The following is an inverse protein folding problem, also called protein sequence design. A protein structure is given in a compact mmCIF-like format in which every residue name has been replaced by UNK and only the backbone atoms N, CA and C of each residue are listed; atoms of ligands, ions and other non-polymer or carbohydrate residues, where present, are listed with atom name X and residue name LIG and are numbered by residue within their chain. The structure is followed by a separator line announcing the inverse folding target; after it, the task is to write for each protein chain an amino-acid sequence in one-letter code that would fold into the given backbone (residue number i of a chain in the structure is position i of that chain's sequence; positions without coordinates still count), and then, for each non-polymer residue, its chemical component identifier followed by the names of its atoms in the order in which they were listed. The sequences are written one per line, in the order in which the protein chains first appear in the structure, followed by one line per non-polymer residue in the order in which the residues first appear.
data_IF_233064741303
#
_entry.id   IF_233064741303
#
_cell.length_a   1.000
_cell.length_b   1.000
_cell.length_c   1.000
_cell.angle_alpha   90.00
_cell.angle_beta   90.00
_cell.angle_gamma   90.00
#
_symmetry.space_group_name_H-M   'P 1'
#
loop_
_entity.id
_entity.type
_entity.pdbx_description
1 polymer ?
#
# COMPACT_ATOMS: atom_id res chain seq x y z
N UNK A 1 14.65 0.06 -11.15
CA UNK A 1 14.49 -1.44 -10.10
C UNK A 1 13.01 -2.20 -10.78
N UNK A 2 12.86 -3.25 -10.62
CA UNK A 2 12.37 -4.10 -10.89
C UNK A 2 11.82 -4.86 -10.15
N UNK A 3 10.11 -4.51 -10.07
CA UNK A 3 9.42 -5.46 -8.96
C UNK A 3 8.58 -6.88 -9.45
N UNK A 4 9.09 -7.02 -10.67
CA UNK A 4 8.18 -7.85 -12.04
C UNK A 4 9.50 -9.16 -12.01
N UNK A 5 8.91 -10.68 -11.77
CA UNK A 5 9.69 -11.81 -12.28
C UNK A 5 10.61 -11.16 -13.74
N UNK A 6 10.63 -12.28 -14.20
CA UNK A 6 11.62 -12.02 -15.27
C UNK A 6 11.00 -11.83 -16.45
N UNK A 7 9.44 -13.07 -16.43
CA UNK A 7 8.77 -12.93 -17.54
C UNK A 7 7.58 -11.67 -18.00
N UNK A 8 7.54 -10.85 -17.21
CA UNK A 8 6.56 -9.75 -16.31
C UNK A 8 5.58 -10.41 -16.14
N UNK A 9 5.50 -11.48 -15.54
CA UNK A 9 4.11 -11.95 -14.92
C UNK A 9 4.33 -11.17 -13.38
N UNK A 10 3.01 -11.16 -13.28
CA UNK A 10 2.87 -11.09 -11.34
C UNK A 10 3.50 -12.89 -10.80
N UNK A 11 3.53 -11.85 -9.86
CA UNK A 11 3.28 -13.07 -8.48
C UNK A 11 2.40 -13.98 -8.10
N UNK A 12 2.15 -14.74 -6.95
CA UNK A 12 0.78 -15.71 -7.27
C UNK A 12 -0.04 -14.88 -5.96
N UNK A 13 -0.81 -15.17 -6.52
CA UNK A 13 -2.10 -14.56 -5.57
C UNK A 13 -1.58 -14.62 -4.07
N UNK A 14 -2.13 -14.18 -3.21
CA UNK A 14 -1.54 -14.07 -1.64
C UNK A 14 -2.57 -13.11 -1.10
N UNK A 15 -2.88 -13.90 0.79
CA UNK A 15 -3.56 -13.13 1.70
C UNK A 15 -2.50 -12.44 2.40
N UNK A 16 -3.39 -11.38 3.05
CA UNK A 16 -2.66 -10.47 4.24
C UNK A 16 -1.91 -11.56 5.48
N UNK A 17 -1.58 -11.07 5.93
CA UNK A 17 -1.21 -11.98 7.39
C UNK A 17 -1.22 -10.52 8.31
N UNK A 18 -1.58 -9.85 8.07
CA UNK A 18 -2.03 -8.42 8.96
C UNK A 18 -2.70 -7.61 8.32
N UNK A 19 -3.76 -6.93 8.79
CA UNK A 19 -3.86 -6.03 8.47
C UNK A 19 -5.41 -5.02 9.83
N UNK A 20 -5.43 -3.92 9.39
CA UNK A 20 -6.21 -2.91 10.58
C UNK A 20 -6.43 -1.62 9.82
N UNK A 21 -6.68 -1.16 10.85
CA UNK A 21 -6.81 0.81 10.39
C UNK A 21 -6.28 1.35 11.42
N UNK A 22 -6.31 2.59 10.67
CA UNK A 22 -4.86 4.24 11.31
C UNK A 22 -5.90 4.87 11.92
N UNK A 23 -6.20 5.14 12.45
CA UNK A 23 -7.42 6.56 12.98
C UNK A 23 -6.39 7.78 12.65
N UNK A 24 -6.96 9.23 11.84
CA UNK A 24 -6.24 10.21 11.37
C UNK A 24 -7.55 11.12 11.14
N UNK A 25 -7.77 12.00 11.97
CA UNK A 25 -8.68 12.75 12.14
C UNK A 25 -10.64 12.32 11.75
N UNK A 26 -11.07 12.63 10.98
CA UNK A 26 -11.93 11.86 10.39
C UNK A 26 -12.22 10.77 9.59
N UNK A 27 -10.53 10.44 9.25
CA UNK A 27 -10.60 9.01 8.74
C UNK A 27 -9.86 7.97 9.25
N UNK A 28 -10.37 6.61 8.96
CA UNK A 28 -9.93 5.41 9.04
C UNK A 28 -8.96 5.09 8.07
N UNK A 29 -7.76 4.85 8.16
CA UNK A 29 -7.22 4.22 6.91
C UNK A 29 -6.46 2.91 7.34
N UNK A 30 -7.22 2.03 5.99
CA UNK A 30 -6.69 0.78 6.00
C UNK A 30 -5.67 0.76 5.41
N UNK A 31 -4.80 -0.70 5.96
CA UNK A 31 -3.86 -1.04 5.85
C UNK A 31 -3.66 -2.77 5.57
N UNK A 32 -3.02 -3.26 5.04
CA UNK A 32 -2.19 -4.33 5.19
C UNK A 32 -0.91 -4.93 5.05
N UNK A 33 -0.84 -6.09 5.69
CA UNK A 33 0.72 -6.40 5.21
C UNK A 33 0.69 -7.54 4.75
N UNK A 34 1.74 -8.05 3.07
CA UNK A 34 1.12 -9.27 2.91
C UNK A 34 2.78 -9.61 2.98
N UNK A 35 2.91 -11.40 2.27
CA UNK A 35 4.32 -11.55 2.07
C UNK A 35 5.63 -12.18 3.17
N UNK A 36 6.57 -11.58 3.13
CA UNK A 36 7.85 -11.76 4.00
C UNK A 36 7.78 -10.96 5.46
N UNK A 37 7.11 -11.19 6.64
CA UNK A 37 7.23 -10.20 7.32
C UNK A 37 8.60 -10.22 7.72
N UNK A 38 9.71 -10.75 7.25
CA UNK A 38 10.98 -10.32 7.70
C UNK A 38 11.71 -9.86 6.39
N UNK A 39 10.75 -9.75 5.85
CA UNK A 39 11.52 -9.18 4.37
C UNK A 39 12.01 -7.64 4.27
N UNK A 40 12.29 -7.48 2.72
CA UNK A 40 12.50 -6.06 2.64
C UNK A 40 11.27 -5.18 2.75
N UNK A 41 11.05 -4.04 3.64
CA UNK A 41 9.64 -3.44 3.44
C UNK A 41 9.55 -2.91 2.40
N UNK A 42 8.55 -2.89 1.62
CA UNK A 42 7.96 -2.24 0.42
C UNK A 42 6.99 -1.58 0.30
N UNK A 43 6.28 -0.09 0.43
CA UNK A 43 4.88 0.65 0.25
C UNK A 43 4.70 1.19 -0.84
N UNK A 44 3.21 0.31 -0.89
CA UNK A 44 2.66 0.12 -2.05
C UNK A 44 1.51 1.65 -2.35
N UNK A 45 1.39 2.13 -3.20
CA UNK A 45 0.99 3.85 -3.20
C UNK A 45 0.44 3.51 -4.97
N UNK A 46 -1.19 3.35 -4.34
CA UNK A 46 -2.01 3.00 -5.85
C UNK A 46 -2.32 3.99 -6.74
N UNK A 47 -2.59 4.02 -7.43
CA UNK A 47 -2.60 5.23 -8.73
C UNK A 47 -4.79 4.90 -8.45
N UNK A 48 -5.37 6.19 -8.71
CA UNK A 48 -6.71 6.42 -9.46
C UNK A 48 -7.49 6.57 -8.00
N UNK A 49 -8.17 7.37 -8.53
CA UNK A 49 -9.50 7.92 -7.14
C UNK A 49 -10.66 6.67 -7.08
N UNK A 50 -10.82 6.41 -6.00
CA UNK A 50 -11.47 5.81 -5.33
C UNK A 50 -11.34 4.21 -5.38
N UNK A 51 -10.69 3.30 -6.23
CA UNK A 51 -10.93 2.08 -6.08
C UNK A 51 -9.97 1.57 -4.95
N UNK A 52 -9.18 2.64 -4.38
CA UNK A 52 -8.03 1.49 -3.41
C UNK A 52 -6.87 0.48 -3.67
N UNK A 53 -5.74 0.54 -3.17
CA UNK A 53 -4.95 -1.04 -4.01
C UNK A 53 -5.59 -1.95 -4.48
N UNK A 54 -6.40 -2.37 -3.62
CA UNK A 54 -6.79 -3.98 -4.05
C UNK A 54 -6.06 -5.07 -3.89
N UNK A 55 -6.19 -6.26 -3.97
CA UNK A 55 -5.93 -7.61 -3.88
C UNK A 55 -4.95 -7.81 -5.11
N UNK A 56 -5.64 -7.83 -6.05
CA UNK A 56 -4.33 -7.12 -7.54
C UNK A 56 -2.97 -6.87 -6.71
N UNK A 57 -3.05 -5.66 -6.37
CA UNK A 57 -2.11 -5.00 -6.27
C UNK A 57 -0.75 -5.75 -5.55
N UNK A 58 -1.60 -7.13 -4.58
CA UNK A 58 -0.12 -7.49 -3.60
C UNK A 58 0.69 -8.33 -4.35
N UNK A 59 0.14 -8.78 -5.90
CA UNK A 59 0.96 -9.44 -6.69
C UNK A 59 2.11 -9.21 -7.30
N UNK A 60 2.39 -7.56 -7.38
CA UNK A 60 3.68 -6.47 -7.75
C UNK A 60 5.46 -6.80 -7.36
N UNK A 61 5.04 -7.62 -6.25
CA UNK A 61 6.23 -7.55 -5.48
C UNK A 61 6.21 -9.50 -5.32
N UNK A 62 7.33 -9.33 -5.12
CA UNK A 62 7.81 -11.01 -4.68
C UNK A 62 7.61 -10.84 -2.99
N UNK A 63 6.51 -12.01 -2.98
CA UNK A 63 6.19 -12.56 -1.68
C UNK A 63 7.36 -12.80 -0.51
N UNK A 64 8.22 -13.58 -1.11
CA UNK A 64 9.28 -14.47 -0.52
C UNK A 64 10.21 -13.70 -0.07
N UNK A 65 10.51 -12.48 -1.06
CA UNK A 65 11.62 -11.25 -0.45
C UNK A 65 11.37 -9.77 0.27
N UNK A 66 10.35 -9.80 0.18
CA UNK A 66 9.55 -8.32 0.64
C UNK A 66 8.58 -8.22 1.47
N UNK A 67 8.27 -7.46 2.29
CA UNK A 67 7.23 -6.89 3.53
C UNK A 67 6.55 -6.22 2.39
N UNK A 68 5.32 -6.73 2.11
CA UNK A 68 4.49 -5.65 1.29
C UNK A 68 3.56 -5.13 2.28
N UNK A 69 3.69 -3.83 1.94
CA UNK A 69 2.68 -3.17 2.18
C UNK A 69 1.66 -2.39 1.93
N UNK A 70 0.41 -2.43 1.89
CA UNK A 70 -0.55 -1.96 1.22
C UNK A 70 -1.55 -1.04 1.85
N UNK A 71 -2.18 -0.08 1.48
CA UNK A 71 -3.34 0.68 2.00
C UNK A 71 -4.08 1.69 1.48
N UNK A 72 -4.62 1.69 1.46
CA UNK A 72 -6.16 2.97 1.10
C UNK A 72 -6.04 3.95 0.92
N UNK A 73 -6.30 4.53 0.03
CA UNK A 73 -5.78 6.43 0.30
C UNK A 73 -6.93 6.67 1.05
N UNK A 74 -6.70 7.99 1.87
CA UNK A 74 -8.06 8.61 2.37
C UNK A 74 -9.14 8.82 1.53
N UNK A 75 -10.53 8.14 1.95
CA UNK A 75 -11.46 8.36 0.78
C UNK A 75 -11.52 7.34 -0.43
N UNK A 76 -10.75 6.13 -0.29
CA UNK A 76 -10.36 5.22 -1.36
C UNK A 76 -10.63 3.90 -0.57
N UNK A 77 -11.32 2.84 -1.54
CA UNK A 77 -11.27 1.61 -0.98
C UNK A 77 -11.98 1.01 0.24
N UNK A 78 -11.13 0.34 1.00
CA UNK A 78 -12.16 0.37 2.21
C UNK A 78 -11.26 1.22 3.55
N UNK A 79 -10.74 2.46 3.39
CA UNK A 79 -10.59 3.38 4.08
C UNK A 79 -11.79 4.38 4.32
N UNK A 80 -12.30 4.43 5.36
CA UNK A 80 -13.33 5.36 6.03
C UNK A 80 -13.30 7.04 5.79
N UNK A 81 -14.17 7.46 5.79
CA UNK A 81 -15.53 7.30 4.99
C UNK A 81 -14.96 7.63 3.87
N UNK A 82 -15.57 6.77 2.91
CA UNK A 82 -15.31 6.48 1.42
C UNK A 82 -15.71 7.45 0.31
N UNK A 83 -14.83 8.11 -0.32
CA UNK A 83 -15.53 9.49 -1.09
C UNK A 83 -14.99 10.63 -0.16
N UNK A 84 -14.29 10.67 0.78
CA UNK A 84 -14.53 11.78 2.02
C UNK A 84 -12.95 12.65 1.45
N UNK A 85 -13.61 14.05 0.75
CA UNK A 85 -12.49 14.59 0.53
C UNK A 85 -11.74 16.05 1.50
N UNK A 86 -11.98 15.28 2.93
CA UNK A 86 -11.84 16.49 3.72
C UNK A 86 -10.82 15.90 4.43
N UNK A 87 -9.96 16.81 4.52
CA UNK A 87 -8.57 16.67 5.21
C UNK A 87 -8.03 15.72 4.20
N UNK A 88 -7.80 15.71 2.75
CA UNK A 88 -7.32 14.74 2.04
C UNK A 88 -6.52 15.39 1.04
N UNK A 89 -5.33 15.62 1.49
CA UNK A 89 -4.46 16.53 0.31
C UNK A 89 -3.14 15.62 0.39
N UNK A 90 -2.14 16.27 -0.38
CA UNK A 90 -1.08 15.58 -0.95
C UNK A 90 -0.55 15.31 0.63
N UNK A 91 -0.29 16.22 1.12
CA UNK A 91 0.07 16.56 2.61
C UNK A 91 -0.31 15.29 3.79
N UNK A 92 -1.35 15.18 3.76
CA UNK A 92 -2.30 14.50 4.47
C UNK A 92 -1.59 12.84 4.06
N UNK A 93 -1.83 13.29 2.48
CA UNK A 93 -0.95 11.07 2.14
C UNK A 93 0.35 10.80 2.46
N UNK A 94 1.29 11.77 3.06
CA UNK A 94 2.35 12.19 3.05
C UNK A 94 2.64 11.57 5.03
N UNK A 95 1.65 12.21 5.55
CA UNK A 95 1.12 12.07 7.08
C UNK A 95 1.00 10.50 7.40
N UNK A 96 -0.14 9.95 6.65
CA UNK A 96 -0.58 8.93 6.58
C UNK A 96 0.43 7.72 6.31
N UNK A 97 1.70 7.50 5.22
CA UNK A 97 2.38 7.13 4.97
C UNK A 97 3.36 6.72 6.34
N UNK A 98 3.95 8.11 7.14
CA UNK A 98 4.23 8.19 7.64
C UNK A 98 3.97 7.45 9.54
N UNK A 99 2.64 7.62 9.96
CA UNK A 99 1.88 6.71 10.40
C UNK A 99 2.02 5.29 10.38
N UNK A 100 1.68 5.01 9.33
CA UNK A 100 1.90 3.35 9.09
C UNK A 100 2.96 2.90 8.94
N UNK A 101 4.24 3.81 8.24
CA UNK A 101 5.28 3.22 8.75
C UNK A 101 5.79 2.85 10.36
N UNK A 102 5.38 3.84 11.24
CA UNK A 102 5.57 4.54 12.53
C UNK A 102 5.23 2.57 13.17
N UNK A 103 3.52 2.65 12.83
CA UNK A 103 2.81 1.63 13.51
C UNK A 103 3.96 0.53 13.43
N UNK A 104 4.01 0.07 12.20
CA UNK A 104 4.41 -1.05 11.53
C UNK A 104 6.26 -1.55 12.02
N UNK A 105 6.48 -0.62 12.71
CA UNK A 105 8.09 -0.53 13.20
C UNK A 105 9.25 -0.71 12.09
N UNK A 106 8.99 -0.02 10.86
CA UNK A 106 10.00 0.12 9.67
C UNK A 106 10.84 1.21 9.78
N UNK A 107 11.81 1.22 9.56
CA UNK A 107 12.77 2.38 10.02
C UNK A 107 13.23 2.56 8.67
N UNK A 108 13.21 1.77 7.55
CA UNK A 108 13.69 1.87 5.96
C UNK A 108 12.61 1.19 4.95
N UNK A 109 12.55 2.20 4.16
CA UNK A 109 11.27 1.63 3.56
C UNK A 109 11.77 1.81 1.85
N UNK A 110 11.84 1.30 0.66
CA UNK A 110 11.27 1.74 -0.35
C UNK A 110 10.26 1.68 -1.05
N UNK A 111 10.08 2.65 -1.36
CA UNK A 111 8.36 3.23 -1.36
C UNK A 111 8.13 2.89 -3.21
N UNK A 112 7.00 2.23 -3.69
CA UNK A 112 6.85 2.09 -4.92
C UNK A 112 5.17 3.09 -5.28
N UNK A 113 5.22 3.67 -6.26
CA UNK A 113 4.05 4.56 -6.68
C UNK A 113 3.67 4.02 -8.30
N UNK A 114 2.48 3.45 -7.96
CA UNK A 114 2.11 2.85 -9.20
C UNK A 114 0.45 3.89 -9.57
N UNK A 115 0.74 4.00 -10.56
CA UNK A 115 -0.71 4.20 -11.07
C UNK A 115 -1.31 3.32 -12.15
N UNK A 116 -2.81 3.59 -12.79
CA UNK A 116 -3.30 2.31 -13.67
C UNK A 116 -2.55 2.70 -15.16
N UNK A 117 -1.95 4.10 -15.77
CA UNK A 117 -1.29 3.68 -16.65
C UNK A 117 0.02 3.61 -16.51
N UNK A 118 0.92 3.28 -15.71
CA UNK A 118 2.65 3.52 -15.06
C UNK A 118 3.36 2.21 -15.13
N UNK A 119 4.50 2.01 -15.73
CA UNK A 119 5.09 0.17 -15.78
C UNK A 119 5.92 1.19 -14.42
N UNK A 120 6.28 -0.11 -13.55
CA UNK A 120 7.60 -0.14 -13.08
C UNK A 120 8.72 -0.49 -13.62
N UNK A 121 9.68 0.12 -13.94
CA UNK A 121 11.07 0.22 -13.80
C UNK A 121 11.97 0.32 -13.41
#
# INVERSE_FOLDING_TARGET
MKFFNKENKLFPAIEPYDSGYIKKGVHEIYYEQCGNPDGKPAIFLHGGPGGGAGSFSRRFFNPKKYRIVLFDQRGCGKSKPHTCLEDNTTWHLVEDIESIRQKLGINTVSYTHLRAHETVS
#
